data_IF_439991593506
#
_entry.id   IF_439991593506
#
_cell.length_a   1.000
_cell.length_b   1.000
_cell.length_c   1.000
_cell.angle_alpha   90.00
_cell.angle_beta   90.00
_cell.angle_gamma   90.00
#
_symmetry.space_group_name_H-M   'P 1'
#
loop_
_entity.id
_entity.type
_entity.pdbx_description
1 polymer ?
#
# COMPACT_ATOMS: atom_id res chain seq x y z
N UNK A 1 -10.34 10.77 -30.89
CA UNK A 1 -10.21 9.96 -29.51
C UNK A 1 -8.40 9.90 -28.75
N UNK A 2 -8.64 10.52 -27.81
CA UNK A 2 -6.75 10.38 -27.58
C UNK A 2 -5.69 8.86 -27.43
N UNK A 3 -4.89 9.32 -28.05
CA UNK A 3 -3.39 8.58 -28.14
C UNK A 3 -2.83 7.74 -27.29
N UNK A 4 -3.22 7.83 -26.05
CA UNK A 4 -2.95 7.47 -24.52
C UNK A 4 -3.62 6.49 -24.09
N UNK A 5 -4.90 5.79 -25.07
CA UNK A 5 -5.30 4.67 -24.43
C UNK A 5 -4.76 3.61 -25.03
N UNK A 6 -4.38 3.66 -26.39
CA UNK A 6 -3.67 2.71 -26.82
C UNK A 6 -2.43 1.54 -26.19
N UNK A 7 -1.89 2.09 -25.23
CA UNK A 7 -0.61 1.35 -25.03
C UNK A 7 -1.05 0.46 -23.39
N UNK A 8 -2.01 0.65 -22.70
CA UNK A 8 -2.17 -0.02 -21.57
C UNK A 8 -2.08 -1.50 -22.18
N UNK A 9 -1.93 -2.51 -21.13
CA UNK A 9 -1.26 -3.54 -21.07
C UNK A 9 -2.29 -4.51 -20.20
N UNK A 10 -2.67 -3.90 -19.07
CA UNK A 10 -3.86 -4.49 -18.07
C UNK A 10 -5.58 -4.95 -18.88
N UNK A 11 -5.42 -6.29 -19.50
CA UNK A 11 -6.94 -6.25 -19.42
C UNK A 11 -8.30 -5.90 -18.71
N UNK A 12 -7.89 -5.85 -17.21
CA UNK A 12 -8.96 -4.85 -16.49
C UNK A 12 -9.20 -3.79 -16.63
N UNK A 13 -7.80 -3.03 -17.14
CA UNK A 13 -8.24 -1.50 -17.18
C UNK A 13 -8.74 -1.29 -18.49
N UNK A 14 -8.14 -1.90 -19.41
CA UNK A 14 -9.39 -1.90 -20.99
C UNK A 14 -10.54 -2.19 -21.10
N UNK A 15 -11.46 -3.03 -19.60
CA UNK A 15 -12.36 -3.82 -19.71
C UNK A 15 -13.35 -2.69 -19.06
N UNK A 16 -12.62 -1.50 -18.04
CA UNK A 16 -12.90 -0.57 -17.21
C UNK A 16 -13.01 0.46 -18.03
N UNK A 17 -12.41 0.56 -18.91
CA UNK A 17 -12.65 2.15 -19.92
C UNK A 17 -13.82 1.06 -20.77
N UNK A 18 -14.50 0.59 -21.31
CA UNK A 18 -15.33 0.08 -22.44
C UNK A 18 -16.34 -0.04 -21.91
N UNK A 19 -16.62 -0.65 -20.96
CA UNK A 19 -17.84 -0.84 -20.09
C UNK A 19 -19.08 0.26 -19.86
N UNK A 20 -18.60 1.49 -19.88
CA UNK A 20 -19.56 2.39 -19.64
C UNK A 20 -19.61 3.85 -20.24
N UNK A 21 -20.46 5.05 -19.97
CA UNK A 21 -20.16 6.00 -20.17
C UNK A 21 -18.99 6.59 -19.86
N UNK A 22 -17.99 7.78 -20.20
CA UNK A 22 -17.66 8.57 -19.82
C UNK A 22 -17.89 10.22 -18.97
N UNK A 23 -17.83 9.81 -17.77
CA UNK A 23 -18.36 10.65 -16.65
C UNK A 23 -16.63 11.16 -16.32
N UNK A 24 -16.96 12.32 -15.39
CA UNK A 24 -15.49 13.35 -14.90
C UNK A 24 -14.76 12.22 -13.77
N UNK A 25 -15.96 11.43 -13.14
CA UNK A 25 -15.78 10.36 -11.66
C UNK A 25 -15.12 9.52 -12.07
N UNK A 26 -15.71 8.71 -13.56
CA UNK A 26 -15.20 7.58 -14.24
C UNK A 26 -13.71 8.23 -15.09
N UNK A 27 -13.34 9.16 -14.97
CA UNK A 27 -12.04 9.62 -16.08
C UNK A 27 -10.88 9.59 -15.06
N UNK A 28 -11.27 10.41 -13.89
CA UNK A 28 -9.96 10.21 -12.64
C UNK A 28 -9.69 8.97 -12.40
N UNK A 29 -10.88 7.57 -12.28
CA UNK A 29 -10.33 6.40 -11.88
C UNK A 29 -9.59 5.60 -12.88
N UNK A 30 -10.17 6.27 -14.34
CA UNK A 30 -9.51 5.59 -15.23
C UNK A 30 -7.64 5.83 -15.57
N UNK A 31 -7.45 6.99 -15.06
CA UNK A 31 -6.53 7.76 -14.60
C UNK A 31 -5.89 7.31 -13.77
N UNK A 32 -6.33 6.92 -12.20
CA UNK A 32 -5.99 6.47 -11.57
C UNK A 32 -5.27 4.96 -11.54
N UNK A 33 -6.25 4.31 -12.41
CA UNK A 33 -5.51 2.37 -12.91
C UNK A 33 -4.54 2.66 -14.16
N UNK A 34 -3.98 3.78 -14.77
CA UNK A 34 -3.32 3.93 -15.60
C UNK A 34 -1.96 4.27 -14.73
N UNK A 35 -2.02 5.09 -13.73
CA UNK A 35 -0.42 5.35 -13.34
C UNK A 35 -0.62 4.14 -12.23
N UNK A 36 -1.40 2.87 -11.81
CA UNK A 36 -1.01 1.86 -10.92
C UNK A 36 -0.20 1.19 -12.03
N UNK A 37 -0.75 1.29 -13.05
CA UNK A 37 -0.16 -0.07 -14.29
C UNK A 37 1.44 0.50 -14.54
N UNK A 38 1.56 1.77 -14.66
CA UNK A 38 2.30 2.80 -15.00
C UNK A 38 3.70 2.70 -13.82
N UNK A 39 3.35 2.72 -12.34
CA UNK A 39 3.97 2.44 -11.76
C UNK A 39 4.72 1.35 -11.50
N UNK A 40 3.85 0.22 -11.48
CA UNK A 40 4.23 -1.19 -11.70
C UNK A 40 5.41 -1.65 -12.75
N UNK A 41 4.86 -1.29 -14.08
CA UNK A 41 5.92 -1.41 -15.15
C UNK A 41 7.08 -0.38 -15.06
N UNK A 42 7.20 0.60 -14.57
CA UNK A 42 8.54 1.40 -14.33
C UNK A 42 9.07 1.34 -12.69
N UNK A 43 8.35 0.67 -12.31
CA UNK A 43 9.04 0.29 -10.75
C UNK A 43 9.52 1.93 -10.18
N UNK A 44 10.63 1.73 -9.75
CA UNK A 44 11.33 3.11 -8.86
C UNK A 44 11.59 4.08 -10.11
N UNK A 45 11.27 4.78 -11.37
CA UNK A 45 11.57 5.17 -12.12
C UNK A 45 10.78 6.56 -12.12
N UNK A 46 9.43 6.07 -11.28
CA UNK A 46 8.28 7.22 -11.14
C UNK A 46 9.16 8.21 -10.13
N UNK A 47 9.55 9.43 -10.50
CA UNK A 47 10.46 10.90 -9.36
C UNK A 47 9.52 10.33 -8.25
N UNK A 48 9.84 11.55 -7.35
CA UNK A 48 9.31 11.24 -6.10
C UNK A 48 7.77 11.43 -5.71
N UNK A 49 7.72 12.66 -6.58
CA UNK A 49 5.70 12.88 -6.64
C UNK A 49 4.89 11.49 -7.43
N UNK A 50 5.35 11.27 -8.69
CA UNK A 50 4.99 10.21 -8.51
C UNK A 50 4.72 8.98 -8.32
N UNK A 51 6.13 8.72 -7.57
CA UNK A 51 5.70 7.39 -6.42
C UNK A 51 4.59 7.72 -5.24
N UNK A 52 4.78 8.83 -4.80
CA UNK A 52 3.80 9.62 -3.53
C UNK A 52 2.45 9.14 -4.43
N UNK A 53 1.97 9.64 -5.90
CA UNK A 53 0.60 9.46 -5.61
C UNK A 53 0.16 7.98 -6.04
N UNK A 54 1.59 7.14 -6.88
CA UNK A 54 1.08 5.68 -7.09
C UNK A 54 0.45 5.16 -5.55
N UNK A 55 1.79 5.55 -4.54
CA UNK A 55 1.03 4.65 -3.46
C UNK A 55 -0.14 5.44 -2.48
N UNK A 56 -0.42 6.47 -2.96
CA UNK A 56 -1.94 7.07 -2.47
C UNK A 56 -3.15 6.46 -3.17
N UNK A 57 -2.44 6.23 -4.54
CA UNK A 57 -3.61 5.25 -5.56
C UNK A 57 -3.91 3.82 -5.48
N UNK A 58 -2.70 3.26 -5.05
CA UNK A 58 -2.41 1.68 -4.50
C UNK A 58 -3.16 1.83 -2.72
N UNK A 59 -3.73 2.72 -1.78
CA UNK A 59 -4.17 2.38 -1.03
C UNK A 59 -5.96 2.65 -1.62
N UNK A 60 -6.28 3.87 -1.60
CA UNK A 60 -7.46 3.71 -2.26
C UNK A 60 -8.36 2.60 -2.79
N UNK A 61 -7.25 1.76 -4.17
CA UNK A 61 -7.73 0.70 -5.02
C UNK A 61 -7.16 -0.84 -4.69
N UNK A 62 -6.52 -1.42 -3.50
CA UNK A 62 -6.27 -2.10 -3.18
C UNK A 62 -6.15 -3.56 -4.37
N UNK A 63 -7.58 -3.44 -4.23
CA UNK A 63 -8.23 -4.83 -5.47
C UNK A 63 -7.96 -4.62 -6.40
N UNK A 64 -7.69 -3.15 -7.35
CA UNK A 64 -7.88 -2.88 -8.54
C UNK A 64 -6.07 -3.31 -9.22
N UNK A 65 -5.07 -2.65 -8.09
CA UNK A 65 -3.82 -2.30 -7.86
C UNK A 65 -3.22 -4.61 -8.42
N UNK A 66 -3.97 -5.14 -7.21
CA UNK A 66 -3.68 -6.39 -6.90
C UNK A 66 -3.85 -6.85 -8.25
N UNK A 67 -4.91 -7.00 -8.80
CA UNK A 67 -5.71 -7.61 -10.09
C UNK A 67 -4.69 -6.55 -11.76
N UNK A 68 -4.17 -5.81 -12.04
CA UNK A 68 -3.41 -5.09 -12.27
C UNK A 68 -2.15 -5.54 -12.70
N UNK A 69 -1.64 -5.94 -11.13
CA UNK A 69 -0.12 -6.36 -11.11
C UNK A 69 -0.35 -8.06 -11.26
N UNK A 70 -1.08 -8.46 -10.95
CA UNK A 70 -1.06 -10.09 -11.80
C UNK A 70 -1.03 -10.17 -12.69
N UNK A 71 -1.53 -9.43 -13.41
CA UNK A 71 -1.73 -9.48 -14.87
C UNK A 71 -0.37 -9.43 -15.51
N UNK A 72 -0.16 -8.36 -15.09
CA UNK A 72 1.59 -7.68 -15.71
C UNK A 72 2.66 -8.37 -15.11
N UNK A 73 2.55 -8.40 -14.03
CA UNK A 73 3.74 -9.28 -13.63
C UNK A 73 3.47 -10.24 -12.37
N UNK A 74 3.25 -11.22 -12.25
CA UNK A 74 2.79 -12.42 -11.45
C UNK A 74 3.82 -12.81 -11.20
N UNK A 75 5.19 -12.97 -10.90
CA UNK A 75 6.31 -13.16 -10.50
C UNK A 75 7.05 -12.38 -9.63
N UNK A 76 7.02 -11.21 -9.71
CA UNK A 76 7.46 -9.99 -9.15
C UNK A 76 6.32 -9.44 -7.78
N UNK A 77 4.82 -9.60 -8.34
CA UNK A 77 3.68 -9.68 -7.11
C UNK A 77 3.90 -10.45 -5.84
N UNK A 78 4.54 -11.94 -6.32
CA UNK A 78 4.48 -12.77 -5.36
C UNK A 78 6.45 -12.36 -4.06
N UNK A 79 7.10 -12.01 -5.01
CA UNK A 79 7.64 -11.49 -4.25
C UNK A 79 7.87 -10.33 -3.25
N UNK A 80 6.78 -9.11 -4.12
CA UNK A 80 6.80 -7.80 -3.43
C UNK A 80 5.24 -8.54 -2.33
N UNK A 81 4.88 -9.67 -2.20
CA UNK A 81 3.73 -10.08 -1.15
C UNK A 81 5.08 -10.54 -0.24
N UNK A 82 5.65 -11.66 -0.69
CA UNK A 82 6.51 -12.05 0.67
C UNK A 82 8.00 -11.20 1.22
N UNK A 83 7.99 -10.10 0.24
CA UNK A 83 8.76 -8.73 0.94
C UNK A 83 7.51 -8.20 2.02
N UNK A 84 6.36 -7.28 1.89
CA UNK A 84 5.88 -6.54 2.40
C UNK A 84 5.71 -7.39 3.61
N UNK A 85 5.10 -8.67 3.51
CA UNK A 85 5.08 -9.99 4.65
C UNK A 85 6.13 -9.99 5.64
N UNK A 86 7.41 -10.18 4.95
CA UNK A 86 8.63 -9.68 6.42
C UNK A 86 8.93 -8.94 6.39
N UNK A 87 8.07 -6.92 6.31
CA UNK A 87 8.30 -5.88 6.75
C UNK A 87 7.71 -5.71 8.04
N UNK A 88 5.95 -6.56 7.64
CA UNK A 88 5.51 -6.39 8.73
C UNK A 88 5.63 -7.19 9.66
N UNK A 89 6.19 -8.03 9.56
CA UNK A 89 6.43 -9.12 10.91
C UNK A 89 7.93 -8.71 11.48
N UNK A 90 8.54 -8.18 10.87
CA UNK A 90 9.61 -7.05 11.61
C UNK A 90 8.89 -5.85 12.61
N UNK A 91 8.15 -5.53 11.48
CA UNK A 91 7.41 -4.29 12.43
C UNK A 91 6.46 -4.62 14.01
N UNK A 92 6.38 -5.71 13.49
CA UNK A 92 5.05 -6.62 14.60
C UNK A 92 6.10 -7.30 15.57
N UNK A 93 7.33 -7.25 15.35
CA UNK A 93 8.15 -8.03 16.29
C UNK A 93 8.74 -6.46 17.35
N UNK A 94 9.46 -5.91 16.07
CA UNK A 94 9.71 -4.57 16.96
C UNK A 94 8.25 -3.71 17.82
N UNK A 95 7.81 -3.53 17.56
CA UNK A 95 6.08 -3.01 17.92
C UNK A 95 6.35 -3.86 19.48
N UNK A 96 5.83 -5.74 19.46
CA UNK A 96 6.29 -6.11 20.53
C UNK A 96 6.98 -6.11 21.85
N UNK A 97 7.99 -5.70 21.57
CA UNK A 97 9.49 -5.21 22.06
C UNK A 97 8.93 -4.22 22.53
N UNK A 98 8.79 -2.97 22.24
CA UNK A 98 8.33 -2.11 23.01
C UNK A 98 7.29 -1.75 23.59
N UNK A 99 5.96 -2.32 23.45
CA UNK A 99 5.08 -2.71 24.15
C UNK A 99 5.83 -3.56 25.84
N UNK A 100 6.55 -4.55 25.23
CA UNK A 100 6.92 -5.30 26.39
C UNK A 100 8.16 -4.75 27.71
N UNK A 101 8.73 -3.40 26.60
CA UNK A 101 9.84 -2.84 27.35
C UNK A 101 8.80 -1.99 28.05
N UNK A 102 7.39 -0.95 28.22
CA UNK A 102 6.72 0.12 28.04
C UNK A 102 5.88 -0.49 29.32
N UNK A 103 5.93 -2.12 29.00
CA UNK A 103 4.83 -2.75 30.67
C UNK A 103 5.87 -2.82 31.56
N UNK A 104 6.82 -3.04 31.55
CA UNK A 104 8.05 -3.31 32.44
C UNK A 104 8.50 -2.25 33.32
N UNK A 105 8.73 -1.07 32.03
CA UNK A 105 8.30 0.15 33.24
C UNK A 105 7.45 0.86 33.88
N UNK A 106 6.02 0.39 33.05
CA UNK A 106 4.96 1.15 34.26
C UNK A 106 5.65 0.10 35.33
N UNK A 107 5.62 -1.38 35.13
CA UNK A 107 5.52 -2.25 36.34
C UNK A 107 6.68 -1.68 37.67
N UNK A 108 7.54 -1.44 36.83
CA UNK A 108 8.54 -0.89 38.12
C UNK A 108 8.14 0.52 38.34
N UNK A 109 7.21 1.56 37.76
CA UNK A 109 6.93 2.63 38.46
C UNK A 109 5.88 2.64 39.28
N UNK A 110 4.80 1.77 38.67
CA UNK A 110 4.09 1.01 40.07
C UNK A 110 4.69 0.68 41.34
N UNK A 111 5.85 -0.24 41.19
CA UNK A 111 6.04 -0.34 42.17
C UNK A 111 6.80 0.37 43.15
N UNK A 112 7.81 1.05 42.32
CA UNK A 112 7.92 2.34 43.21
C UNK A 112 7.11 3.19 44.07
N UNK A 113 6.16 3.44 43.04
CA UNK A 113 4.81 3.87 43.77
C UNK A 113 4.36 4.00 45.35
N UNK A 114 4.28 2.27 44.82
CA UNK A 114 3.67 1.84 46.44
C UNK A 114 4.88 1.52 47.42
N UNK A 115 6.25 1.36 46.85
CA UNK A 115 7.27 1.56 48.20
C UNK A 115 7.21 3.26 48.38
N UNK A 116 7.00 4.41 47.97
CA UNK A 116 6.88 5.61 48.55
C UNK A 116 5.63 5.76 49.04
N UNK A 117 4.66 4.81 49.64
CA UNK A 117 3.70 4.56 50.17
C UNK A 117 2.68 5.35 49.40
N UNK A 118 2.53 5.49 48.36
CA UNK A 118 1.05 5.64 47.78
C UNK A 118 0.34 4.40 47.68
N UNK A 119 -1.12 4.72 48.22
CA UNK A 119 -2.20 4.19 48.25
C UNK A 119 -2.47 4.06 46.49
N UNK A 120 -2.39 2.75 45.77
CA UNK A 120 -3.43 2.57 44.72
C UNK A 120 -4.54 2.50 44.46
#
# INVERSE_FOLDING_TARGET
MGEGFSSIKSEFIRKAIKGAPFTSRRRAYVEDLMLLEAGILSGSRLGWAGHMHYLDVQERYPRAWKTIYLELDPKGFKEEQDYDQREKQKQAKENAKQKKQEQKERQKQRNEWKKMGGTG
#
